data_IF_926041745843
#
_entry.id   IF_926041745843
#
_cell.length_a   1.000
_cell.length_b   1.000
_cell.length_c   1.000
_cell.angle_alpha   90.00
_cell.angle_beta   90.00
_cell.angle_gamma   90.00
#
_symmetry.space_group_name_H-M   'P 1'
#
loop_
_entity.id
_entity.type
_entity.pdbx_description
1 polymer ?
#
# COMPACT_ATOMS: atom_id res chain seq x y z
N UNK A 1 14.63 29.13 21.39
CA UNK A 1 14.48 28.07 22.67
C UNK A 1 13.89 26.71 22.10
N UNK A 2 14.84 25.81 21.18
CA UNK A 2 14.64 24.17 20.57
C UNK A 2 13.66 23.55 20.79
N UNK A 3 12.85 23.31 20.32
CA UNK A 3 11.78 22.19 20.59
C UNK A 3 12.93 20.97 20.31
N UNK A 4 12.80 20.01 20.83
CA UNK A 4 13.37 19.07 20.93
C UNK A 4 11.95 17.74 20.85
N UNK A 5 11.47 17.42 19.67
CA UNK A 5 10.84 16.35 19.25
C UNK A 5 11.06 14.81 19.60
N UNK A 6 10.68 14.60 20.75
CA UNK A 6 11.44 12.93 21.45
C UNK A 6 10.17 12.42 20.26
N UNK A 7 11.09 11.57 19.07
CA UNK A 7 10.21 10.23 18.72
C UNK A 7 11.06 9.35 19.57
N UNK A 8 9.98 8.59 20.26
CA UNK A 8 9.97 7.52 20.65
C UNK A 8 9.98 6.23 19.88
N UNK A 9 11.13 6.10 19.11
CA UNK A 9 10.90 4.79 18.96
C UNK A 9 10.85 3.43 19.70
N UNK A 10 9.42 3.22 20.08
CA UNK A 10 9.81 1.89 20.79
C UNK A 10 9.78 0.38 20.00
N UNK A 11 10.90 -0.08 19.95
CA UNK A 11 10.99 -1.53 19.09
C UNK A 11 10.57 -2.39 20.43
N UNK A 12 8.86 -2.92 20.17
CA UNK A 12 8.37 -3.71 20.58
C UNK A 12 9.24 -5.56 20.18
N UNK A 13 9.63 -6.14 20.94
CA UNK A 13 9.98 -7.87 20.26
C UNK A 13 9.31 -8.42 20.77
N UNK A 14 8.36 -8.66 20.00
CA UNK A 14 7.23 -9.74 20.87
C UNK A 14 7.33 -10.74 19.99
N UNK A 15 8.31 -12.13 20.91
CA UNK A 15 8.22 -13.47 20.35
C UNK A 15 6.79 -14.01 20.25
N UNK A 16 6.46 -14.21 19.18
CA UNK A 16 5.38 -14.80 18.92
C UNK A 16 5.35 -16.55 18.62
N UNK A 17 4.82 -17.48 19.17
CA UNK A 17 4.91 -19.13 19.27
C UNK A 17 4.14 -19.25 18.65
N UNK A 18 3.55 -19.31 17.44
CA UNK A 18 2.72 -19.69 16.56
C UNK A 18 3.17 -20.01 15.15
N UNK A 19 3.10 -20.52 14.47
CA UNK A 19 3.70 -20.72 12.78
C UNK A 19 2.50 -20.89 12.71
N UNK A 20 2.72 -20.56 11.61
CA UNK A 20 1.12 -19.62 10.93
C UNK A 20 0.82 -19.40 9.14
N UNK A 21 0.86 -19.77 8.35
CA UNK A 21 1.23 -19.34 6.86
C UNK A 21 0.36 -18.03 6.63
N UNK A 22 0.88 -16.86 5.98
CA UNK A 22 -0.15 -15.48 5.15
C UNK A 22 -0.51 -16.35 4.44
N UNK A 23 -1.76 -15.94 3.50
CA UNK A 23 -2.68 -15.83 2.60
C UNK A 23 -2.36 -16.32 1.34
N UNK A 24 -2.80 -17.46 0.50
CA UNK A 24 -1.95 -18.41 -0.66
C UNK A 24 -0.89 -17.55 -1.24
N UNK A 25 0.50 -17.75 -1.39
CA UNK A 25 1.46 -17.20 -1.72
C UNK A 25 1.83 -16.83 -3.42
N UNK A 26 0.48 -17.74 -4.16
CA UNK A 26 0.59 -17.78 -5.20
C UNK A 26 0.13 -16.48 -6.18
N UNK A 27 -0.26 -15.43 -5.66
CA UNK A 27 -1.51 -14.32 -5.75
C UNK A 27 -0.74 -13.07 -5.34
N UNK A 28 0.57 -12.97 -4.42
CA UNK A 28 1.03 -11.81 -4.05
C UNK A 28 2.57 -11.87 -4.74
N UNK A 29 2.72 -10.04 -4.42
CA UNK A 29 4.07 -9.95 -5.48
C UNK A 29 3.88 -10.18 -6.98
N UNK A 30 2.94 -10.38 -7.99
CA UNK A 30 2.72 -10.22 -8.90
C UNK A 30 3.30 -9.06 -9.85
N UNK A 31 4.05 -8.89 -11.00
CA UNK A 31 4.10 -7.78 -11.78
C UNK A 31 2.81 -7.62 -12.53
N UNK A 32 2.28 -6.33 -12.75
CA UNK A 32 0.65 -6.59 -13.57
C UNK A 32 1.46 -5.27 -14.67
N UNK A 33 0.59 -6.13 -15.96
CA UNK A 33 0.78 -5.10 -16.98
C UNK A 33 -0.42 -4.70 -17.39
N UNK A 34 -1.65 -4.55 -16.69
CA UNK A 34 -3.05 -3.85 -16.61
C UNK A 34 -3.73 -3.21 -15.46
N UNK A 35 -4.11 -2.34 -15.57
CA UNK A 35 -5.11 -2.15 -14.17
C UNK A 35 -6.24 -2.99 -14.17
N UNK A 36 -6.85 -3.66 -15.37
CA UNK A 36 -7.92 -4.38 -15.24
C UNK A 36 -7.25 -6.08 -14.54
N UNK A 37 -5.91 -6.46 -14.82
CA UNK A 37 -5.57 -7.75 -14.36
C UNK A 37 -5.77 -7.80 -12.51
N UNK A 38 -4.85 -6.12 -12.12
CA UNK A 38 -4.52 -5.85 -11.25
C UNK A 38 -5.89 -5.33 -10.01
N UNK A 39 -6.68 -5.19 -10.86
CA UNK A 39 -7.99 -4.42 -10.17
C UNK A 39 -8.90 -5.79 -9.58
N UNK A 40 -8.94 -6.96 -10.72
CA UNK A 40 -10.13 -8.49 -10.26
C UNK A 40 -8.94 -9.14 -9.66
N UNK A 41 -7.63 -8.94 -9.77
CA UNK A 41 -6.78 -9.72 -8.44
C UNK A 41 -6.80 -9.29 -6.99
N UNK A 42 -7.26 -8.14 -6.99
CA UNK A 42 -7.32 -7.33 -5.62
C UNK A 42 -8.31 -7.77 -4.88
N UNK A 43 -8.24 -7.79 -3.94
CA UNK A 43 -9.41 -8.40 -2.66
C UNK A 43 -10.12 -6.57 -2.38
N UNK A 44 -9.46 -5.66 -2.15
CA UNK A 44 -9.91 -4.22 -1.86
C UNK A 44 -9.03 -2.99 -2.70
N UNK A 45 -9.78 -2.04 -3.39
CA UNK A 45 -8.96 -1.24 -3.63
C UNK A 45 -9.69 0.39 -2.85
N UNK A 46 -9.03 0.94 -2.38
CA UNK A 46 -9.24 2.22 -1.47
C UNK A 46 -8.75 3.27 -1.73
N UNK A 47 -9.17 4.05 -1.46
CA UNK A 47 -9.00 5.30 -1.22
C UNK A 47 -7.87 5.90 -0.30
N UNK A 48 -7.63 6.19 0.45
CA UNK A 48 -6.72 6.50 1.65
C UNK A 48 -6.01 7.79 1.32
N UNK A 49 -5.97 7.95 2.86
CA UNK A 49 -4.68 8.83 3.62
C UNK A 49 -4.37 8.19 4.81
N UNK A 50 -3.51 8.27 5.00
CA UNK A 50 -2.14 7.57 6.34
C UNK A 50 -2.49 9.00 7.19
N UNK A 51 -2.70 8.24 8.65
CA UNK A 51 -2.66 8.43 9.73
C UNK A 51 -1.27 8.60 10.53
N UNK A 52 -1.14 9.43 11.54
CA UNK A 52 -0.01 9.52 12.10
C UNK A 52 0.47 7.94 13.02
N UNK A 53 -0.27 7.37 13.14
CA UNK A 53 0.17 6.39 13.62
C UNK A 53 1.01 5.05 13.05
N UNK A 54 1.59 4.42 12.73
CA UNK A 54 3.17 4.08 12.44
C UNK A 54 3.18 2.23 13.42
N UNK A 55 3.53 1.45 12.72
CA UNK A 55 4.16 0.15 13.91
C UNK A 55 5.45 -0.40 13.06
N UNK A 56 6.29 -0.77 13.63
CA UNK A 56 7.90 -1.40 13.40
C UNK A 56 7.46 -2.79 14.28
N UNK A 57 7.56 -4.08 13.43
CA UNK A 57 8.01 -5.42 14.11
C UNK A 57 8.85 -6.86 13.31
N UNK A 58 9.34 -7.52 14.18
CA UNK A 58 10.15 -8.61 13.68
C UNK A 58 9.35 -9.92 13.32
N UNK A 59 9.07 -10.87 12.95
CA UNK A 59 8.60 -12.13 12.68
C UNK A 59 9.35 -12.93 12.01
N UNK A 60 9.95 -14.23 12.17
CA UNK A 60 10.72 -15.03 11.27
C UNK A 60 11.94 -14.11 11.07
N UNK A 61 12.67 -13.17 11.41
CA UNK A 61 14.00 -12.56 11.28
C UNK A 61 13.48 -11.44 9.99
N UNK A 62 12.27 -11.27 9.43
CA UNK A 62 11.55 -10.28 8.62
C UNK A 62 11.41 -9.05 9.49
N UNK A 63 12.29 -7.78 8.95
CA UNK A 63 11.12 -6.43 9.61
C UNK A 63 10.28 -6.28 8.91
N UNK A 64 9.08 -6.28 9.59
CA UNK A 64 7.96 -5.28 8.97
C UNK A 64 7.68 -3.68 9.38
N UNK A 65 7.11 -2.75 8.27
CA UNK A 65 6.61 -1.80 8.87
C UNK A 65 5.05 -1.73 8.46
N UNK A 66 4.08 -1.05 9.32
CA UNK A 66 2.35 -1.22 9.26
C UNK A 66 2.32 0.40 9.52
N UNK A 67 1.71 1.06 8.48
CA UNK A 67 1.20 2.36 8.44
C UNK A 67 -0.16 2.54 8.93
N UNK A 68 -0.99 2.93 9.65
CA UNK A 68 -2.32 3.37 9.89
C UNK A 68 -3.01 4.31 8.57
N UNK A 69 -3.98 3.66 7.99
CA UNK A 69 -4.89 4.76 7.17
C UNK A 69 -6.31 5.09 7.39
N UNK A 70 -6.35 6.20 6.95
CA UNK A 70 -8.66 5.87 7.35
C UNK A 70 -8.54 6.14 5.66
N UNK A 71 -9.59 5.11 5.09
CA UNK A 71 -10.29 5.02 4.31
C UNK A 71 -11.39 6.61 3.87
N UNK A 72 -10.83 6.75 2.37
CA UNK A 72 -11.85 7.62 2.21
C UNK A 72 -12.67 7.86 0.84
N UNK A 73 -12.48 6.48 0.20
CA UNK A 73 -13.32 5.85 -0.96
C UNK A 73 -12.91 4.31 -0.76
N UNK A 74 -14.03 4.35 -1.11
CA UNK A 74 -14.07 2.12 -1.45
C UNK A 74 -14.62 2.24 -2.83
N UNK A 75 -13.38 1.15 -3.93
CA UNK A 75 -14.26 0.88 -4.92
C UNK A 75 -14.21 -0.87 -5.29
N UNK A 76 -13.65 -1.77 -4.11
CA UNK A 76 -14.09 -2.87 -3.91
C UNK A 76 -13.43 -3.13 -2.66
N UNK A 77 -14.88 -4.27 -2.65
CA UNK A 77 -14.22 -5.11 -0.97
C UNK A 77 -15.11 -4.51 -0.03
N UNK A 78 -14.25 -4.59 0.92
CA UNK A 78 -15.95 -4.60 2.12
C UNK A 78 -15.57 -3.87 3.51
N UNK A 79 -14.55 -2.48 2.95
CA UNK A 79 -14.58 -1.21 3.61
C UNK A 79 -15.86 -0.11 3.88
N UNK A 80 -16.00 0.54 4.70
CA UNK A 80 -16.49 1.35 4.78
C UNK A 80 -15.78 2.83 5.10
N UNK A 81 -16.35 3.86 3.98
CA UNK A 81 -15.77 4.78 4.38
C UNK A 81 -15.54 5.45 5.79
N UNK A 82 -14.28 6.32 6.22
CA UNK A 82 -14.14 6.49 7.85
C UNK A 82 -13.32 5.38 8.76
N UNK A 83 -12.98 3.81 7.96
CA UNK A 83 -12.82 2.67 8.55
C UNK A 83 -11.27 3.55 8.10
N UNK A 84 -10.37 2.56 9.56
CA UNK A 84 -9.34 2.55 10.29
C UNK A 84 -8.17 1.38 9.63
N UNK A 85 -7.68 1.31 8.93
CA UNK A 85 -6.41 -0.02 8.42
C UNK A 85 -5.44 0.17 8.52
N UNK A 86 -4.66 -0.81 8.69
CA UNK A 86 -3.37 -0.81 8.52
C UNK A 86 -2.59 -1.96 7.44
N UNK A 87 -1.94 -1.25 6.67
CA UNK A 87 -1.23 -2.01 5.23
C UNK A 87 0.92 -2.12 5.50
N UNK A 88 0.67 -2.98 5.84
CA UNK A 88 1.98 -3.83 6.14
C UNK A 88 2.65 -4.04 5.12
N UNK A 89 4.09 -3.82 5.34
CA UNK A 89 5.29 -3.64 4.09
C UNK A 89 6.07 -4.64 4.72
N UNK A 90 7.12 -5.45 3.83
CA UNK A 90 8.40 -6.08 4.23
C UNK A 90 9.23 -4.59 4.29
N UNK A 91 10.37 -4.98 4.79
CA UNK A 91 10.78 -3.44 5.14
C UNK A 91 12.05 -3.21 3.65
N UNK A 92 12.38 -3.89 3.04
CA UNK A 92 12.90 -4.36 2.01
C UNK A 92 11.86 -3.97 0.79
N UNK A 93 10.97 -4.45 1.04
CA UNK A 93 10.38 -4.04 -0.43
C UNK A 93 9.65 -2.64 -0.46
N UNK A 94 9.66 -2.02 1.03
CA UNK A 94 9.47 -0.47 1.15
C UNK A 94 10.69 0.13 0.60
N UNK A 95 12.28 -0.22 0.89
CA UNK A 95 13.66 0.46 0.53
C UNK A 95 13.29 0.38 -0.97
N UNK A 96 12.59 -0.26 -1.87
CA UNK A 96 12.65 -0.96 -3.30
C UNK A 96 11.91 0.17 -4.17
N UNK A 97 10.99 1.10 -3.60
CA UNK A 97 9.93 1.81 -4.24
C UNK A 97 10.15 3.45 -4.64
N UNK A 98 9.83 3.10 -5.35
CA UNK A 98 10.18 4.56 -6.78
C UNK A 98 8.60 5.16 -7.18
N UNK A 99 8.80 6.50 -7.18
CA UNK A 99 7.64 7.31 -7.72
C UNK A 99 8.02 7.63 -9.19
N UNK A 100 7.34 7.25 -9.91
CA UNK A 100 7.37 7.85 -11.23
C UNK A 100 6.71 8.54 -11.56
N UNK A 101 7.11 9.57 -11.40
CA UNK A 101 6.47 11.29 -12.00
C UNK A 101 7.15 11.53 -13.15
N UNK A 102 7.54 12.91 -13.58
CA UNK A 102 8.48 13.64 -14.30
C UNK A 102 10.12 12.86 -14.33
N UNK A 103 10.63 12.54 -13.30
CA UNK A 103 11.91 12.49 -13.14
C UNK A 103 12.63 10.78 -12.07
N UNK A 104 11.72 9.88 -12.07
CA UNK A 104 11.64 8.95 -11.53
C UNK A 104 12.20 8.81 -9.73
N UNK A 105 11.63 9.22 -9.01
CA UNK A 105 12.32 9.23 -8.04
C UNK A 105 12.48 8.35 -7.09
N UNK A 106 13.40 8.29 -5.82
CA UNK A 106 12.52 7.20 -4.73
C UNK A 106 11.90 7.85 -4.00
N UNK A 107 10.92 6.86 -3.76
CA UNK A 107 9.83 7.00 -2.68
C UNK A 107 9.80 7.61 -1.32
N UNK A 108 9.45 8.59 -1.44
CA UNK A 108 8.97 8.89 0.47
C UNK A 108 8.00 8.25 0.95
N UNK A 109 9.16 7.43 1.83
CA UNK A 109 8.24 6.13 2.56
C UNK A 109 7.43 6.45 3.46
N UNK A 110 7.49 7.91 3.88
CA UNK A 110 6.28 8.62 4.84
C UNK A 110 5.24 8.17 4.45
N UNK A 111 4.31 8.29 2.98
CA UNK A 111 3.10 8.50 3.21
C UNK A 111 2.76 9.68 2.92
N UNK A 112 2.96 10.61 3.41
CA UNK A 112 2.54 11.83 4.10
C UNK A 112 1.96 12.60 3.28
N UNK A 113 0.46 13.42 3.44
CA UNK A 113 0.79 14.79 2.96
C UNK A 113 -0.24 14.60 1.64
N UNK A 114 -0.46 13.31 1.18
CA UNK A 114 -1.40 13.12 0.09
C UNK A 114 -2.05 12.18 0.08
N UNK A 115 -2.96 11.46 -0.86
CA UNK A 115 -3.91 11.17 -1.11
C UNK A 115 -3.63 9.39 -1.50
N UNK A 116 -3.99 8.39 -1.31
CA UNK A 116 -3.22 7.08 -2.18
C UNK A 116 -4.26 6.04 -2.53
N UNK A 117 -4.29 5.85 -3.87
CA UNK A 117 -5.57 4.45 -4.24
C UNK A 117 -4.43 3.26 -3.86
N UNK A 118 -4.29 2.46 -3.40
CA UNK A 118 -3.81 1.31 -2.75
C UNK A 118 -5.08 -0.04 -3.52
N UNK A 119 -4.24 -0.84 -4.04
CA UNK A 119 -4.81 -1.82 -4.53
C UNK A 119 -4.06 -3.16 -3.83
N UNK A 120 -5.26 -3.77 -3.02
CA UNK A 120 -5.01 -4.67 -1.35
C UNK A 120 -5.63 -6.21 -1.57
N UNK A 121 -4.43 -6.57 -1.27
CA UNK A 121 -5.20 -8.29 -0.97
C UNK A 121 -4.56 -8.75 0.50
N UNK A 122 -5.16 -9.43 1.16
CA UNK A 122 -5.50 -10.54 2.41
C UNK A 122 -5.62 -11.70 2.15
N UNK A 123 -5.39 -12.26 3.55
CA UNK A 123 -5.35 -12.07 4.79
C UNK A 123 -4.22 -13.04 5.54
N UNK A 124 -3.58 -12.76 6.38
CA UNK A 124 -3.03 -13.28 6.99
C UNK A 124 -3.28 -14.13 7.92
N UNK A 125 -3.48 -15.60 7.89
CA UNK A 125 -4.86 -16.72 8.58
C UNK A 125 -4.45 -16.69 9.63
N UNK A 126 -3.15 -15.91 10.35
CA UNK A 126 -3.28 -16.55 12.28
C UNK A 126 -2.66 -15.23 12.96
N UNK A 127 -2.42 -15.38 14.36
CA UNK A 127 -1.61 -14.51 15.46
C UNK A 127 -0.84 -14.55 15.84
N UNK A 128 0.23 -13.94 14.43
CA UNK A 128 2.00 -13.66 14.43
C UNK A 128 2.33 -12.32 14.10
N UNK A 129 0.99 -11.91 14.14
CA UNK A 129 1.37 -10.11 14.16
C UNK A 129 0.88 -9.18 15.46
N UNK A 130 1.24 -8.59 15.68
CA UNK A 130 0.77 -7.34 16.74
C UNK A 130 -0.76 -7.33 16.99
N UNK A 131 -1.19 -7.33 17.87
CA UNK A 131 -2.88 -7.88 18.50
C UNK A 131 -2.95 -6.69 18.11
N UNK A 132 -2.54 -5.32 18.52
CA UNK A 132 -2.84 -3.81 17.29
C UNK A 132 -3.46 -3.54 16.57
N UNK A 133 -2.57 -5.01 15.67
CA UNK A 133 -2.99 -4.67 13.96
C UNK A 133 -4.27 -5.52 13.57
N UNK A 134 -5.08 -6.04 14.80
CA UNK A 134 -5.88 -7.35 14.71
C UNK A 134 -6.85 -6.69 13.59
N UNK A 135 -6.89 -8.08 12.64
CA UNK A 135 -8.07 -8.49 11.59
C UNK A 135 -7.51 -7.13 10.40
N UNK A 136 -6.79 -6.68 10.61
CA UNK A 136 -6.60 -5.62 9.46
C UNK A 136 -5.71 -5.57 9.13
N UNK A 137 -5.00 -6.36 8.39
CA UNK A 137 -3.89 -6.91 8.10
C UNK A 137 -3.56 -6.95 6.43
N UNK A 138 -3.51 -5.70 5.88
CA UNK A 138 -3.32 -5.53 4.23
C UNK A 138 -2.03 -5.50 3.85
N UNK A 139 -1.77 -6.05 2.36
CA UNK A 139 -0.78 -6.12 2.24
C UNK A 139 -0.93 -5.17 0.51
N UNK A 140 0.13 -4.65 0.05
CA UNK A 140 0.14 -4.38 -1.32
C UNK A 140 -0.18 -5.31 -2.63
N UNK A 141 -1.37 -4.87 -3.54
CA UNK A 141 -1.56 -6.02 -4.27
C UNK A 141 -0.14 -6.17 -5.29
N UNK A 142 1.09 -6.78 -5.34
CA UNK A 142 1.88 -6.83 -6.13
C UNK A 142 2.67 -5.77 -6.92
N UNK A 143 2.97 -5.36 -8.30
CA UNK A 143 3.78 -4.44 -8.03
C UNK A 143 3.00 -3.86 -10.41
N UNK A 144 2.70 -2.65 -10.48
CA UNK A 144 2.79 -1.71 -9.54
C UNK A 144 1.04 -1.47 -8.97
N UNK A 145 0.69 -1.30 -7.61
CA UNK A 145 -0.06 -1.15 -6.71
C UNK A 145 -0.26 -0.17 -5.93
N UNK A 146 0.67 0.94 -5.80
CA UNK A 146 -0.05 2.12 -4.83
C UNK A 146 -0.13 3.30 -6.01
N UNK A 147 -0.65 4.09 -5.94
CA UNK A 147 -1.25 4.90 -7.05
C UNK A 147 -1.45 6.42 -6.00
N UNK A 148 -0.42 7.26 -5.92
CA UNK A 148 -0.08 8.29 -5.34
C UNK A 148 -1.22 9.62 -6.13
N UNK A 149 -2.06 10.30 -5.68
CA UNK A 149 -2.86 11.37 -6.04
C UNK A 149 -2.36 12.66 -5.54
N UNK A 150 -1.31 13.91 -6.02
CA UNK A 150 -1.50 15.03 -5.87
C UNK A 150 -1.18 16.06 -6.45
N UNK A 151 -2.09 16.82 -6.04
CA UNK A 151 -2.26 18.38 -7.17
C UNK A 151 -3.10 17.89 -8.08
N UNK A 152 -4.34 17.25 -8.14
CA UNK A 152 -4.90 16.52 -9.11
C UNK A 152 -3.86 15.68 -10.18
N UNK A 153 -2.80 15.27 -10.07
CA UNK A 153 -2.07 14.62 -10.89
C UNK A 153 -1.69 12.93 -10.24
N UNK A 154 -1.76 11.80 -10.83
CA UNK A 154 -1.29 10.50 -10.77
C UNK A 154 -0.18 10.31 -10.55
N UNK A 155 0.72 9.79 -9.73
CA UNK A 155 1.59 9.25 -9.69
C UNK A 155 1.73 7.57 -9.32
N UNK A 156 2.60 6.94 -10.56
CA UNK A 156 2.29 5.39 -9.88
C UNK A 156 4.12 4.83 -8.46
N UNK A 157 3.17 4.67 -7.60
CA UNK A 157 4.60 3.89 -7.03
C UNK A 157 4.84 2.36 -7.24
N UNK A 158 6.14 2.31 -7.60
CA UNK A 158 6.57 0.32 -8.52
C UNK A 158 7.59 0.51 -7.77
N UNK A 159 8.20 -0.92 -7.97
CA UNK A 159 9.69 -0.90 -7.94
C UNK A 159 10.13 -0.80 -9.53
N UNK A 160 11.54 0.03 -9.28
CA UNK A 160 12.42 0.49 -10.59
C UNK A 160 12.33 -0.22 -11.73
N UNK A 161 12.76 -1.13 -12.09
CA UNK A 161 12.83 -2.54 -12.96
C UNK A 161 11.31 -2.19 -13.40
N UNK A 162 10.13 -2.27 -12.91
CA UNK A 162 9.00 -2.01 -13.31
C UNK A 162 8.44 -0.85 -13.69
N UNK A 163 8.44 -0.10 -13.29
CA UNK A 163 8.91 1.46 -14.05
C UNK A 163 9.46 1.84 -15.34
N UNK A 164 10.43 0.92 -15.70
CA UNK A 164 11.32 1.06 -16.52
C UNK A 164 10.39 0.43 -17.98
N UNK A 165 9.68 -0.44 -17.48
CA UNK A 165 8.94 -1.81 -18.47
C UNK A 165 7.33 -1.73 -18.09
N UNK A 166 6.92 -0.17 -17.30
CA UNK A 166 5.23 -0.85 -17.54
C UNK A 166 4.82 -0.39 -19.32
N UNK A 167 3.30 -1.13 -19.35
CA UNK A 167 2.81 -0.61 -20.21
C UNK A 167 1.95 0.23 -20.57
N UNK A 168 1.89 0.71 -21.69
CA UNK A 168 1.36 1.84 -22.30
C UNK A 168 -0.07 2.15 -21.34
N UNK A 169 -0.62 0.94 -20.87
CA UNK A 169 -2.04 1.35 -20.12
C UNK A 169 -1.37 1.67 -18.82
N UNK A 170 -0.19 2.01 -18.03
CA UNK A 170 -0.06 2.71 -17.29
C UNK A 170 0.48 3.84 -17.05
N UNK A 171 1.22 3.83 -17.83
CA UNK A 171 1.81 5.64 -18.89
C UNK A 171 0.83 6.50 -19.11
N UNK A 172 -0.19 5.55 -19.82
CA UNK A 172 -1.51 6.26 -19.68
C UNK A 172 -2.10 7.21 -18.44
N UNK A 173 -2.35 6.68 -17.51
CA UNK A 173 -2.69 6.80 -16.17
C UNK A 173 -1.87 8.17 -15.39
N UNK A 174 -0.69 8.01 -16.17
CA UNK A 174 0.13 9.61 -15.40
C UNK A 174 -0.48 10.32 -16.00
N UNK A 175 -0.87 10.84 -17.29
CA UNK A 175 -2.07 11.43 -18.27
C UNK A 175 -2.71 11.97 -17.51
N UNK A 176 -3.21 11.19 -16.82
CA UNK A 176 -4.88 11.38 -16.11
C UNK A 176 -5.10 12.48 -15.39
N UNK A 177 -6.32 13.06 -15.51
CA UNK A 177 -6.96 13.58 -13.68
C UNK A 177 -6.79 12.64 -12.95
N UNK A 178 -7.19 13.15 -11.17
CA UNK A 178 -7.50 12.35 -10.37
C UNK A 178 -8.79 11.68 -10.52
N UNK A 179 -9.78 12.76 -11.20
CA UNK A 179 -11.11 12.67 -11.51
C UNK A 179 -11.42 11.24 -12.87
N UNK A 180 -10.76 11.33 -13.49
CA UNK A 180 -10.99 10.71 -14.96
C UNK A 180 -9.77 9.31 -14.34
N UNK A 181 -9.26 9.06 -13.56
CA UNK A 181 -8.31 7.99 -13.10
C UNK A 181 -9.30 7.30 -12.14
N UNK A 182 -9.93 7.46 -11.08
CA UNK A 182 -10.67 7.31 -10.34
C UNK A 182 -12.17 7.27 -11.07
N UNK A 183 -12.94 8.31 -11.62
CA UNK A 183 -14.04 6.96 -13.01
C UNK A 183 -14.00 5.82 -13.54
N UNK A 184 -12.21 6.03 -14.09
CA UNK A 184 -11.98 4.49 -14.78
C UNK A 184 -11.94 3.49 -13.81
N UNK A 185 -11.53 3.62 -12.56
CA UNK A 185 -11.29 2.34 -11.58
C UNK A 185 -12.94 1.93 -11.41
N UNK A 186 -13.61 3.36 -10.76
CA UNK A 186 -15.43 2.68 -10.49
C UNK A 186 -15.35 1.68 -11.74
N UNK A 187 -15.51 2.16 -13.19
CA UNK A 187 -15.75 1.06 -14.28
C UNK A 187 -15.48 0.06 -14.28
N UNK A 188 -14.39 -0.40 -13.83
CA UNK A 188 -13.55 -1.59 -14.04
C UNK A 188 -14.22 -2.42 -12.68
N UNK A 189 -15.33 -1.77 -11.79
CA UNK A 189 -16.13 -2.78 -10.68
C UNK A 189 -17.60 -2.66 -10.98
N UNK A 190 -17.93 -2.06 -12.17
CA UNK A 190 -19.39 -2.21 -12.91
C UNK A 190 -19.35 -3.44 -13.63
#
# INVERSE_FOLDING_TARGET
MKKIVLIIFGIIILTFAGCYDPPSREKQGLDYNSLEQLFKTSDRVLKLKKLDSDLSFIVEENEYFSFKFLVLEKFKGSSSIGDEIFITFLKSDLNDLFILDEKLETFDQTFDQNDYLFFLIGRARKNVFPKELGGSLWYKNGNPSIFQIKNNNVNIISKKNQLNSLDKSFVEILEMSETKFLNLVKLLNE
#
